data_IF_129242412771
#
_entry.id   IF_129242412771
#
_cell.length_a   1.000
_cell.length_b   1.000
_cell.length_c   1.000
_cell.angle_alpha   90.00
_cell.angle_beta   90.00
_cell.angle_gamma   90.00
#
_symmetry.space_group_name_H-M   'P 1'
#
loop_
_entity.id
_entity.type
_entity.pdbx_description
1 polymer ?
#
# COMPACT_ATOMS: atom_id res chain seq x y z
N UNK A 1 -23.51 -19.10 -11.01
CA UNK A 1 -21.95 -19.42 -11.12
C UNK A 1 -21.64 -18.75 -9.54
N UNK A 2 -21.42 -19.17 -8.69
CA UNK A 2 -21.21 -18.68 -7.44
C UNK A 2 -19.96 -18.27 -7.64
N UNK A 3 -19.85 -16.56 -8.18
CA UNK A 3 -18.36 -15.99 -8.20
C UNK A 3 -18.09 -15.66 -6.56
N UNK A 4 -17.39 -16.37 -5.78
CA UNK A 4 -16.64 -15.95 -4.45
C UNK A 4 -15.94 -14.80 -4.65
N UNK A 5 -16.46 -13.67 -3.83
CA UNK A 5 -15.98 -12.59 -3.41
C UNK A 5 -13.89 -12.65 -3.64
N UNK A 6 -13.32 -11.78 -4.52
CA UNK A 6 -11.96 -12.14 -4.74
C UNK A 6 -11.38 -11.57 -3.26
N UNK A 7 -10.96 -12.35 -1.90
CA UNK A 7 -10.72 -12.14 -0.79
C UNK A 7 -9.72 -11.25 -0.93
N UNK A 8 -8.89 -10.12 -0.21
CA UNK A 8 -8.16 -9.56 0.29
C UNK A 8 -7.17 -10.15 1.09
N UNK A 9 -6.18 -11.08 0.80
CA UNK A 9 -5.25 -11.69 1.93
C UNK A 9 -4.93 -10.95 2.33
N UNK A 10 -4.19 -10.85 3.59
CA UNK A 10 -2.88 -9.88 4.41
C UNK A 10 -1.70 -10.63 4.16
N UNK A 11 -1.54 -11.84 3.80
CA UNK A 11 -0.32 -12.90 3.65
C UNK A 11 -0.46 -13.45 2.58
N UNK A 12 0.30 -13.84 1.21
CA UNK A 12 1.01 -14.71 0.60
C UNK A 12 2.08 -15.88 1.18
N UNK A 13 1.58 -17.06 1.26
CA UNK A 13 2.66 -17.91 1.41
C UNK A 13 3.02 -18.68 0.75
N UNK A 14 4.15 -18.75 -0.05
CA UNK A 14 4.54 -19.87 -0.53
C UNK A 14 5.58 -20.89 -0.46
N UNK A 15 5.15 -22.01 -0.55
CA UNK A 15 6.01 -23.41 0.10
C UNK A 15 5.66 -24.98 -0.80
N UNK A 16 6.57 -25.48 -0.66
CA UNK A 16 6.72 -26.68 -1.54
C UNK A 16 5.88 -27.88 -0.45
N UNK A 17 4.37 -27.85 -0.43
CA UNK A 17 4.12 -29.09 0.17
C UNK A 17 4.72 -30.84 0.04
N UNK A 18 5.44 -30.99 -0.92
CA UNK A 18 6.29 -32.07 -0.47
C UNK A 18 6.91 -32.05 0.35
N UNK A 19 7.90 -31.57 0.78
CA UNK A 19 9.12 -31.20 1.43
C UNK A 19 8.66 -30.79 3.06
N UNK A 20 7.29 -29.80 3.08
CA UNK A 20 6.96 -29.41 4.47
C UNK A 20 5.78 -30.01 5.07
N UNK A 21 5.36 -31.64 4.31
CA UNK A 21 4.34 -32.59 5.24
C UNK A 21 4.48 -32.98 6.16
N UNK A 22 5.94 -33.49 6.25
CA UNK A 22 6.34 -34.51 7.15
C UNK A 22 6.19 -34.36 8.69
N UNK A 23 6.44 -32.53 8.93
CA UNK A 23 6.92 -32.19 9.70
C UNK A 23 5.39 -31.09 10.23
N UNK A 24 4.37 -31.26 9.36
CA UNK A 24 3.49 -30.01 9.90
C UNK A 24 3.31 -28.57 9.90
N UNK A 25 4.71 -28.46 9.35
CA UNK A 25 5.27 -26.76 9.61
C UNK A 25 4.24 -25.84 9.07
N UNK A 26 3.88 -25.90 7.94
CA UNK A 26 3.08 -24.99 7.18
C UNK A 26 1.73 -25.00 7.61
N UNK A 27 0.68 -26.21 8.41
CA UNK A 27 -0.19 -26.14 9.06
C UNK A 27 -0.14 -25.41 10.53
N UNK A 28 0.70 -25.95 11.54
CA UNK A 28 1.02 -25.27 12.53
C UNK A 28 0.80 -23.20 12.10
N UNK A 29 1.98 -22.83 11.40
CA UNK A 29 1.80 -21.29 10.76
C UNK A 29 0.86 -20.70 10.62
N UNK A 30 -0.15 -21.70 9.60
CA UNK A 30 -1.52 -21.54 9.40
C UNK A 30 -2.42 -21.22 10.13
N UNK A 31 -2.19 -22.32 11.59
CA UNK A 31 -3.01 -22.09 12.26
C UNK A 31 -2.90 -20.92 13.78
N UNK A 32 -1.50 -20.62 13.74
CA UNK A 32 -0.82 -19.48 14.26
C UNK A 32 -1.15 -18.18 13.75
N UNK A 33 -1.54 -17.84 12.25
CA UNK A 33 -1.53 -16.94 11.90
C UNK A 33 -3.56 -16.73 12.11
N UNK A 34 -4.12 -17.97 11.51
CA UNK A 34 -5.97 -17.68 11.79
C UNK A 34 -5.91 -17.31 12.89
N UNK A 35 -5.68 -17.85 14.32
CA UNK A 35 -5.26 -17.43 15.48
C UNK A 35 -5.38 -16.39 15.91
N UNK A 36 -4.45 -15.36 15.04
CA UNK A 36 -4.09 -13.75 15.02
C UNK A 36 -5.10 -13.06 14.14
N UNK A 37 -5.98 -13.78 13.17
CA UNK A 37 -6.87 -13.47 12.56
C UNK A 37 -6.61 -12.87 11.29
N UNK A 38 -5.25 -13.08 10.84
CA UNK A 38 -4.77 -13.54 9.50
C UNK A 38 -5.18 -13.55 8.71
N UNK A 39 -5.39 -12.86 7.12
CA UNK A 39 -5.69 -13.82 6.21
C UNK A 39 -4.51 -14.32 5.30
N UNK A 40 -4.64 -15.53 5.04
CA UNK A 40 -3.04 -15.88 4.37
C UNK A 40 -4.09 -16.92 2.88
N UNK A 41 -3.18 -16.38 1.65
CA UNK A 41 -3.14 -17.30 0.77
C UNK A 41 -2.43 -17.76 0.69
N UNK A 42 -2.77 -19.47 0.16
CA UNK A 42 -1.78 -20.59 0.30
C UNK A 42 -1.30 -21.04 -0.99
N UNK A 43 -0.08 -21.17 -1.52
CA UNK A 43 0.69 -21.57 -2.91
C UNK A 43 1.38 -22.44 -2.58
N UNK A 44 1.15 -23.51 -3.11
CA UNK A 44 2.27 -24.61 -3.34
C UNK A 44 3.41 -24.49 -4.84
N UNK A 45 4.00 -24.72 -4.60
CA UNK A 45 5.00 -24.58 -5.54
C UNK A 45 5.10 -25.67 -6.74
N UNK A 46 3.74 -26.95 -6.59
CA UNK A 46 3.68 -27.64 -7.44
C UNK A 46 3.39 -27.33 -8.58
N UNK A 47 3.44 -28.26 -9.81
CA UNK A 47 3.76 -27.83 -10.98
C UNK A 47 2.24 -27.58 -11.52
N UNK A 48 1.50 -26.59 -11.60
CA UNK A 48 0.22 -26.26 -11.92
C UNK A 48 0.22 -24.51 -13.03
N UNK A 49 -0.39 -24.58 -14.05
CA UNK A 49 -0.17 -23.08 -14.54
C UNK A 49 -1.53 -22.23 -14.37
N UNK A 50 -2.65 -23.05 -14.43
CA UNK A 50 -3.81 -22.13 -13.64
C UNK A 50 -3.47 -21.21 -12.50
N UNK A 51 -3.23 -21.81 -11.55
CA UNK A 51 -2.94 -21.79 -10.11
C UNK A 51 -1.69 -20.50 -10.19
N UNK A 52 -0.47 -21.00 -10.72
CA UNK A 52 0.29 -19.77 -11.23
C UNK A 52 -0.34 -18.46 -11.64
N UNK A 53 -0.85 -18.21 -12.82
CA UNK A 53 -1.73 -17.15 -12.69
C UNK A 53 -2.47 -16.14 -11.70
N UNK A 54 -2.99 -17.33 -11.30
CA UNK A 54 -3.62 -16.51 -9.62
C UNK A 54 -3.05 -16.32 -8.72
N UNK A 55 -1.44 -17.23 -8.44
CA UNK A 55 -0.70 -16.52 -7.39
C UNK A 55 -0.16 -15.49 -7.75
N UNK A 56 0.27 -15.48 -9.32
CA UNK A 56 0.54 -13.53 -9.95
C UNK A 56 -0.19 -12.46 -9.01
N UNK A 57 -1.56 -12.86 -9.03
CA UNK A 57 -2.42 -11.44 -8.72
C UNK A 57 -3.02 -11.60 -6.97
N UNK A 58 -2.46 -13.13 -6.63
CA UNK A 58 -2.48 -13.09 -5.15
C UNK A 58 -1.77 -12.59 -4.59
N UNK A 59 -0.20 -12.69 -5.09
CA UNK A 59 1.40 -11.98 -4.15
C UNK A 59 0.93 -10.66 -4.02
N UNK A 60 0.39 -9.83 -5.59
CA UNK A 60 0.25 -8.34 -5.54
C UNK A 60 -0.71 -7.74 -5.10
N UNK A 61 -1.76 -8.58 -4.43
CA UNK A 61 -2.80 -7.87 -3.80
C UNK A 61 -2.48 -8.17 -2.12
N UNK A 62 -1.84 -8.80 -1.78
CA UNK A 62 -1.38 -9.47 -0.76
C UNK A 62 -0.32 -8.33 0.34
N UNK A 63 0.14 -7.91 1.40
CA UNK A 63 0.60 -6.82 2.01
C UNK A 63 2.04 -7.39 2.50
N UNK A 64 2.09 -8.57 2.57
CA UNK A 64 3.53 -9.74 3.04
C UNK A 64 3.29 -10.83 2.44
N UNK A 65 4.30 -10.92 1.83
CA UNK A 65 4.64 -12.37 1.31
C UNK A 65 5.86 -13.16 2.09
N UNK A 66 5.93 -14.52 2.27
CA UNK A 66 6.09 -15.52 3.04
C UNK A 66 6.82 -16.35 2.23
N UNK A 67 8.16 -16.93 2.33
CA UNK A 67 8.87 -17.93 1.16
C UNK A 67 9.05 -19.01 2.27
N UNK A 68 8.75 -20.13 1.68
CA UNK A 68 9.10 -21.42 2.59
C UNK A 68 10.49 -21.69 1.91
N UNK A 69 11.89 -21.56 2.11
CA UNK A 69 13.01 -22.66 1.25
C UNK A 69 12.73 -23.91 1.56
N UNK A 70 12.44 -25.07 1.19
CA UNK A 70 13.07 -26.15 1.44
C UNK A 70 13.67 -27.13 0.34
N UNK A 71 14.36 -28.03 0.94
CA UNK A 71 15.49 -28.99 0.57
C UNK A 71 15.17 -29.28 -1.50
N UNK A 72 13.88 -29.23 -2.25
CA UNK A 72 13.24 -28.82 -3.37
C UNK A 72 12.89 -27.64 -4.08
N UNK A 73 12.80 -26.50 -3.41
CA UNK A 73 12.27 -25.37 -3.69
C UNK A 73 12.73 -24.97 -4.71
N UNK A 74 14.07 -24.94 -5.14
CA UNK A 74 14.66 -24.60 -6.37
C UNK A 74 14.28 -25.20 -7.49
N UNK A 75 13.19 -26.20 -7.64
CA UNK A 75 12.16 -26.94 -8.36
C UNK A 75 11.31 -25.65 -8.94
N UNK A 76 10.72 -24.84 -7.60
CA UNK A 76 9.52 -23.93 -7.81
C UNK A 76 9.52 -22.84 -9.04
N UNK A 77 8.11 -22.45 -9.75
CA UNK A 77 7.94 -21.68 -10.63
C UNK A 77 8.34 -19.63 -9.88
N UNK A 78 8.96 -19.49 -8.78
CA UNK A 78 10.06 -18.76 -8.56
C UNK A 78 9.10 -17.27 -8.36
N UNK A 79 8.05 -17.19 -7.58
CA UNK A 79 7.84 -16.04 -7.35
C UNK A 79 8.31 -15.05 -6.39
N UNK A 80 8.91 -14.32 -6.60
CA UNK A 80 9.81 -13.56 -5.35
C UNK A 80 9.74 -12.24 -5.19
N UNK A 81 8.83 -11.45 -4.38
CA UNK A 81 8.20 -9.79 -4.21
C UNK A 81 8.13 -10.03 -1.99
N UNK A 82 8.71 -8.57 -2.10
CA UNK A 82 8.54 -8.68 -0.64
C UNK A 82 8.63 -10.09 0.18
N UNK A 83 9.36 -10.34 1.00
CA UNK A 83 9.82 -11.48 1.18
C UNK A 83 10.07 -11.55 2.57
N UNK A 84 9.64 -12.05 3.49
CA UNK A 84 10.01 -12.89 4.76
C UNK A 84 10.39 -14.46 4.58
N UNK A 85 11.69 -14.51 4.32
CA UNK A 85 12.27 -15.80 4.14
C UNK A 85 12.27 -16.99 5.25
N UNK A 86 11.82 -17.91 5.14
CA UNK A 86 11.66 -18.63 5.84
C UNK A 86 12.72 -20.15 5.44
N UNK A 87 13.61 -20.50 5.98
CA UNK A 87 14.87 -21.15 5.51
C UNK A 87 13.95 -23.05 6.84
N UNK A 88 13.54 -23.81 6.26
CA UNK A 88 12.83 -25.18 6.48
C UNK A 88 14.13 -25.92 6.02
N UNK A 89 14.92 -26.45 7.13
CA UNK A 89 15.90 -26.96 6.70
C UNK A 89 17.15 -27.33 5.47
N UNK A 90 17.50 -25.91 5.29
CA UNK A 90 17.83 -25.48 4.19
C UNK A 90 18.98 -24.43 4.30
N UNK A 91 20.24 -25.32 4.42
CA UNK A 91 21.67 -24.14 4.76
C UNK A 91 21.78 -22.90 3.71
N UNK A 92 20.84 -21.90 4.36
CA UNK A 92 21.37 -20.42 3.28
C UNK A 92 22.88 -20.87 2.16
N UNK A 93 23.73 -21.33 2.49
CA UNK A 93 24.77 -20.75 1.78
C UNK A 93 24.75 -22.16 0.30
N UNK A 94 23.28 -22.97 0.66
CA UNK A 94 23.60 -23.51 -0.45
C UNK A 94 22.55 -22.81 -1.64
N UNK A 95 21.39 -22.29 -0.69
CA UNK A 95 20.95 -21.13 -1.30
C UNK A 95 21.57 -20.26 -2.30
N UNK A 96 22.32 -19.14 -1.83
CA UNK A 96 23.30 -18.30 -1.60
C UNK A 96 24.38 -18.74 -3.23
N UNK A 97 24.92 -19.63 -2.79
CA UNK A 97 25.75 -20.50 -4.11
C UNK A 97 25.40 -21.28 -4.81
N UNK A 98 23.82 -21.11 -4.93
CA UNK A 98 23.38 -22.33 -5.68
C UNK A 98 24.05 -23.62 -5.91
N UNK A 99 24.39 -24.18 -4.64
CA UNK A 99 25.22 -25.77 -4.38
C UNK A 99 23.84 -26.54 -3.98
N UNK A 100 24.28 -27.96 -4.10
CA UNK A 100 23.40 -28.92 -3.49
C UNK A 100 22.28 -29.16 -4.45
N UNK A 101 20.73 -29.33 -3.68
CA UNK A 101 19.53 -29.66 -4.12
C UNK A 101 19.23 -28.17 -5.21
N UNK A 102 19.39 -26.93 -4.62
CA UNK A 102 19.43 -25.87 -5.50
C UNK A 102 19.97 -25.97 -6.98
N UNK A 103 21.66 -25.57 -6.96
CA UNK A 103 22.36 -26.16 -7.71
C UNK A 103 21.88 -27.36 -8.91
N UNK A 104 21.24 -28.13 -8.48
CA UNK A 104 20.96 -29.13 -9.67
C UNK A 104 19.65 -28.94 -9.79
N UNK A 105 18.35 -28.29 -9.20
CA UNK A 105 17.46 -27.77 -9.84
C UNK A 105 17.63 -26.91 -10.85
N UNK A 106 18.58 -25.62 -10.52
CA UNK A 106 18.99 -24.97 -11.80
C UNK A 106 19.33 -25.42 -12.87
N UNK A 107 20.34 -26.55 -12.54
CA UNK A 107 21.15 -27.53 -13.66
C UNK A 107 19.79 -27.30 -14.44
N UNK A 108 19.03 -28.27 -14.03
CA UNK A 108 17.90 -28.55 -15.10
C UNK A 108 17.26 -27.97 -16.08
N UNK A 109 17.22 -26.63 -15.39
CA UNK A 109 17.12 -25.29 -16.08
C UNK A 109 17.15 -25.18 -17.03
N UNK A 110 18.53 -25.26 -17.88
CA UNK A 110 19.16 -25.13 -19.10
C UNK A 110 18.78 -23.91 -20.09
N UNK A 111 17.75 -24.63 -20.64
CA UNK A 111 16.53 -24.27 -21.65
C UNK A 111 16.76 -22.93 -21.96
N UNK A 112 16.45 -22.09 -20.57
CA UNK A 112 15.89 -20.34 -20.47
C UNK A 112 16.98 -19.65 -19.95
N UNK A 113 18.30 -19.77 -20.43
CA UNK A 113 19.65 -19.20 -19.54
C UNK A 113 19.05 -17.47 -18.99
N UNK A 114 18.17 -16.91 -19.73
CA UNK A 114 18.10 -15.54 -19.25
C UNK A 114 17.25 -15.44 -18.34
N UNK A 115 15.84 -16.14 -17.90
CA UNK A 115 15.39 -16.33 -16.62
C UNK A 115 16.08 -16.58 -15.73
N UNK A 116 16.85 -17.91 -16.27
CA UNK A 116 17.85 -18.20 -14.97
C UNK A 116 18.81 -17.38 -14.46
N UNK A 117 19.16 -16.77 -14.87
CA UNK A 117 19.76 -15.58 -14.19
C UNK A 117 18.95 -14.89 -13.16
N UNK A 118 18.55 -14.31 -13.70
CA UNK A 118 16.89 -13.46 -12.76
C UNK A 118 16.35 -14.35 -11.48
N UNK A 119 16.36 -15.72 -11.88
CA UNK A 119 15.93 -16.40 -10.46
C UNK A 119 16.70 -16.36 -9.87
N UNK A 120 18.00 -16.96 -10.24
CA UNK A 120 19.03 -16.95 -9.18
C UNK A 120 19.80 -15.64 -8.24
N UNK A 121 19.45 -14.33 -9.28
CA UNK A 121 19.46 -13.16 -7.96
C UNK A 121 18.59 -12.83 -7.43
N UNK A 122 17.35 -13.27 -7.78
CA UNK A 122 16.26 -13.24 -6.82
C UNK A 122 15.84 -14.10 -5.65
N UNK A 123 16.59 -15.45 -5.82
CA UNK A 123 16.88 -16.18 -4.81
C UNK A 123 18.01 -15.76 -3.60
N UNK A 124 19.13 -15.07 -4.34
CA UNK A 124 20.11 -14.66 -3.45
C UNK A 124 19.75 -13.23 -2.92
N UNK A 125 19.06 -12.73 -3.74
CA UNK A 125 18.52 -11.21 -2.54
C UNK A 125 17.50 -11.57 -1.54
N UNK A 126 16.59 -12.91 -1.91
CA UNK A 126 15.78 -12.85 -0.78
C UNK A 126 16.28 -13.58 0.33
N UNK A 127 17.12 -14.58 0.73
CA UNK A 127 17.73 -15.19 1.50
C UNK A 127 18.49 -14.14 2.64
N UNK A 128 18.78 -12.82 1.70
CA UNK A 128 19.96 -11.58 2.09
C UNK A 128 18.76 -10.90 3.03
N UNK A 129 17.58 -10.85 2.79
CA UNK A 129 16.64 -9.96 3.77
C UNK A 129 16.46 -11.36 5.17
N UNK A 130 16.15 -10.08 6.18
CA UNK A 130 15.96 -10.65 7.53
C UNK A 130 14.50 -11.50 7.32
N UNK A 131 15.11 -13.24 7.88
CA UNK A 131 14.19 -14.16 8.19
C UNK A 131 14.47 -15.02 9.24
N UNK A 132 14.00 -16.12 9.01
CA UNK A 132 13.69 -16.99 9.65
C UNK A 132 14.81 -18.89 9.14
N UNK A 133 14.77 -19.36 10.68
CA UNK A 133 15.80 -20.68 10.01
C UNK A 133 15.38 -21.44 11.12
N UNK A 134 14.58 -22.75 10.46
CA UNK A 134 14.62 -23.63 10.99
C UNK A 134 16.31 -24.55 11.98
N UNK A 135 17.62 -24.29 11.30
CA UNK A 135 18.72 -24.98 11.81
C UNK A 135 18.91 -24.27 13.19
N UNK A 136 18.72 -23.03 13.63
CA UNK A 136 18.96 -22.84 14.92
C UNK A 136 17.87 -23.06 16.05
N UNK A 137 16.79 -23.28 15.47
CA UNK A 137 15.95 -23.21 16.45
C UNK A 137 15.51 -24.42 16.85
N UNK A 138 15.49 -25.13 18.09
CA UNK A 138 15.08 -26.65 18.64
C UNK A 138 13.62 -27.05 18.46
N UNK A 139 13.37 -25.93 18.60
CA UNK A 139 11.63 -26.12 18.98
C UNK A 139 11.16 -25.44 17.43
N UNK A 140 10.14 -26.65 16.70
CA UNK A 140 9.44 -25.91 15.79
C UNK A 140 8.03 -25.07 15.79
N UNK A 141 7.21 -25.03 17.08
CA UNK A 141 6.20 -24.62 17.62
C UNK A 141 6.91 -23.17 18.08
N UNK A 142 8.10 -23.15 18.65
CA UNK A 142 8.51 -21.94 19.16
C UNK A 142 8.73 -20.76 17.86
N UNK A 143 9.49 -21.31 17.38
CA UNK A 143 9.77 -21.00 15.69
C UNK A 143 8.40 -20.01 14.95
N UNK A 144 7.48 -21.33 14.43
CA UNK A 144 6.35 -20.71 14.21
C UNK A 144 5.71 -19.58 15.14
N UNK A 145 5.48 -20.01 16.18
CA UNK A 145 5.61 -18.62 16.71
C UNK A 145 5.78 -16.99 16.68
N UNK A 146 7.27 -17.54 16.93
CA UNK A 146 7.65 -16.27 16.39
C UNK A 146 7.91 -15.38 15.03
N UNK A 147 7.65 -16.60 14.04
CA UNK A 147 7.47 -16.30 12.34
C UNK A 147 6.14 -15.77 12.69
N UNK A 148 4.59 -16.27 13.02
CA UNK A 148 3.57 -15.36 13.43
C UNK A 148 3.62 -13.85 13.63
N UNK A 149 4.46 -13.81 15.28
CA UNK A 149 4.40 -12.53 15.32
C UNK A 149 5.03 -11.50 14.48
N UNK A 150 6.58 -12.11 13.67
CA UNK A 150 7.14 -11.28 12.84
C UNK A 150 6.15 -10.68 11.93
N UNK A 151 5.20 -11.63 11.40
CA UNK A 151 4.64 -11.29 10.23
C UNK A 151 3.59 -10.43 10.94
N UNK A 152 2.82 -10.37 12.09
CA UNK A 152 1.43 -9.33 12.58
C UNK A 152 2.28 -8.13 12.80
N UNK A 153 3.60 -8.02 13.16
CA UNK A 153 4.37 -6.64 12.92
C UNK A 153 4.60 -6.05 11.53
N UNK A 154 5.20 -7.06 10.87
CA UNK A 154 5.74 -6.26 9.74
C UNK A 154 4.17 -5.89 8.81
N UNK A 155 3.03 -6.34 8.86
CA UNK A 155 1.65 -6.45 8.62
C UNK A 155 0.91 -4.74 9.06
N UNK A 156 1.22 -4.71 10.56
CA UNK A 156 1.08 -3.76 11.62
C UNK A 156 1.88 -2.58 10.93
N UNK A 157 3.08 -2.17 10.90
CA UNK A 157 3.89 -1.34 10.17
C UNK A 157 3.57 -1.06 8.82
N UNK A 158 3.33 -1.86 8.12
CA UNK A 158 2.87 -1.68 6.57
C UNK A 158 1.26 -0.62 6.73
N UNK A 159 0.32 -1.03 7.45
CA UNK A 159 -0.65 -0.40 7.96
C UNK A 159 -0.65 0.89 8.01
N UNK A 160 0.69 1.01 9.39
CA UNK A 160 0.74 1.83 9.55
C UNK A 160 1.84 2.92 8.69
N UNK A 161 2.52 2.80 7.79
CA UNK A 161 3.27 3.25 6.63
C UNK A 161 2.07 4.21 5.69
N UNK A 162 1.08 3.23 5.43
CA UNK A 162 -0.08 3.13 4.12
C UNK A 162 -0.71 4.98 5.13
N UNK A 163 -1.27 4.63 5.89
CA UNK A 163 -1.93 5.25 6.74
C UNK A 163 -1.08 6.55 6.87
N UNK A 164 0.22 6.88 7.16
CA UNK A 164 1.08 7.83 7.19
C UNK A 164 1.15 8.43 6.16
N UNK A 165 1.40 7.87 4.77
CA UNK A 165 1.32 8.39 3.59
C UNK A 165 0.06 8.90 3.24
N UNK A 166 -1.24 8.07 3.37
CA UNK A 166 -2.71 9.10 2.90
C UNK A 166 -2.71 10.15 3.66
N UNK A 167 -2.05 10.40 4.98
CA UNK A 167 -2.53 11.55 5.87
C UNK A 167 -1.54 12.78 5.53
N UNK A 168 -0.22 12.46 5.11
CA UNK A 168 0.78 13.42 4.86
C UNK A 168 0.20 14.53 3.93
N UNK A 169 -0.46 14.26 2.67
CA UNK A 169 -0.23 14.89 1.40
C UNK A 169 -1.54 15.82 2.32
N UNK A 170 -2.59 15.18 3.31
CA UNK A 170 -3.76 15.76 3.64
C UNK A 170 -3.16 16.53 4.15
N UNK A 171 -2.11 16.73 5.42
CA UNK A 171 -1.39 17.47 6.55
C UNK A 171 -0.61 18.50 5.80
N UNK A 172 -0.21 18.22 4.48
CA UNK A 172 0.30 19.27 4.05
C UNK A 172 -0.23 20.33 3.62
N UNK A 173 -1.65 19.92 2.72
CA UNK A 173 -2.28 20.58 2.38
C UNK A 173 -3.18 21.95 3.61
N UNK A 174 -3.48 21.06 4.60
CA UNK A 174 -3.76 21.62 6.31
C UNK A 174 -2.58 23.05 5.94
N UNK A 175 -1.23 22.39 6.18
CA UNK A 175 -0.50 23.60 6.74
C UNK A 175 -0.07 24.38 5.77
N UNK A 176 -0.15 24.29 4.10
CA UNK A 176 -0.39 25.26 2.96
C UNK A 176 -2.14 26.17 3.57
N UNK A 177 -3.19 26.02 4.27
CA UNK A 177 -4.36 26.66 4.08
C UNK A 177 -4.04 27.96 5.19
N UNK A 178 -3.50 27.67 6.20
CA UNK A 178 -4.01 28.35 7.66
C UNK A 178 -2.44 29.27 7.11
N UNK A 179 -1.46 29.71 6.58
CA UNK A 179 -0.91 30.87 5.89
C UNK A 179 -1.45 31.26 4.93
N UNK A 180 -2.00 30.54 4.21
CA UNK A 180 -2.72 31.30 3.26
C UNK A 180 -3.56 32.28 3.82
N UNK A 181 -4.75 31.55 4.54
CA UNK A 181 -5.98 32.48 5.10
C UNK A 181 -4.85 33.82 5.63
N UNK A 182 -3.83 33.89 6.78
CA UNK A 182 -3.33 34.90 6.98
C UNK A 182 -2.42 35.92 6.65
N UNK A 183 -2.19 35.23 5.30
CA UNK A 183 -1.66 36.44 4.09
C UNK A 183 -3.18 36.86 3.80
N UNK A 184 -4.13 36.26 3.67
CA UNK A 184 -5.56 36.92 3.04
C UNK A 184 -6.05 38.26 3.78
N UNK A 185 -5.84 38.01 4.77
CA UNK A 185 -6.39 38.58 6.36
C UNK A 185 -5.47 39.93 6.07
N UNK A 186 -4.21 39.52 5.91
CA UNK A 186 -3.25 41.01 6.64
C UNK A 186 -3.19 42.13 4.52
N UNK A 187 -3.69 41.20 3.68
CA UNK A 187 -3.56 41.42 2.40
C UNK A 187 -4.27 43.13 2.93
N UNK A 188 -4.09 44.12 1.78
CA UNK A 188 -4.67 45.21 1.51
C UNK A 188 -3.87 46.27 0.48
N UNK A 189 -5.14 47.13 -0.23
CA UNK A 189 -4.84 48.10 -1.31
C UNK A 189 -3.04 48.23 -1.33
N UNK A 190 -2.85 48.46 0.01
CA UNK A 190 -1.25 49.13 0.29
C UNK A 190 -0.26 48.07 0.24
N UNK A 191 -0.91 46.63 0.31
CA UNK A 191 0.30 45.46 0.63
C UNK A 191 -0.22 44.38 -0.05
N UNK A 192 0.31 44.67 -1.45
CA UNK A 192 -0.80 43.61 -2.51
C UNK A 192 0.26 42.41 -2.42
N UNK A 193 1.39 42.25 -1.84
CA UNK A 193 2.55 41.37 -1.85
C UNK A 193 2.55 40.29 -1.30
N UNK A 194 0.90 40.35 -0.25
CA UNK A 194 0.62 39.35 0.72
C UNK A 194 -0.47 38.06 -0.19
N UNK A 195 -1.65 39.34 -0.92
CA UNK A 195 -2.35 39.02 -1.94
C UNK A 195 -1.43 37.97 -2.53
N UNK A 196 -0.68 38.84 -3.48
CA UNK A 196 0.20 37.97 -4.62
C UNK A 196 0.60 36.52 -3.85
N UNK A 197 1.08 36.23 -2.46
CA UNK A 197 1.75 34.94 -1.41
C UNK A 197 0.45 34.11 -1.32
N UNK A 198 -0.96 34.89 -0.92
CA UNK A 198 -2.07 34.17 -0.88
C UNK A 198 -2.61 33.48 -2.04
N UNK A 199 -2.78 33.87 -3.01
CA UNK A 199 -2.80 32.89 -4.56
C UNK A 199 -1.89 32.15 -4.73
N UNK A 200 -0.48 32.54 -4.52
CA UNK A 200 0.54 31.35 -4.76
C UNK A 200 0.37 30.16 -3.89
N UNK A 201 0.49 30.39 -3.16
CA UNK A 201 -0.08 29.50 -1.79
C UNK A 201 -1.33 28.56 -2.02
N UNK A 202 -2.32 29.00 -2.62
CA UNK A 202 -3.58 28.41 -2.59
C UNK A 202 -3.63 27.62 -4.41
N UNK A 203 -2.95 28.51 -5.31
CA UNK A 203 -2.39 27.42 -5.98
C UNK A 203 -1.44 26.22 -6.25
N UNK A 204 -0.59 26.43 -5.57
CA UNK A 204 0.40 25.13 -5.11
C UNK A 204 -0.57 24.33 -4.31
N UNK A 205 -1.08 24.94 -3.12
CA UNK A 205 -2.50 23.81 -2.40
C UNK A 205 -3.24 22.79 -3.56
N UNK A 206 -4.06 23.61 -4.65
CA UNK A 206 -4.61 23.28 -5.54
C UNK A 206 -4.19 22.15 -6.40
N UNK A 207 -2.55 22.57 -7.09
CA UNK A 207 -1.66 21.71 -8.01
C UNK A 207 -1.61 20.34 -6.89
N UNK A 208 -1.06 20.45 -5.42
CA UNK A 208 -0.62 18.65 -4.68
C UNK A 208 -1.98 18.26 -4.82
N UNK A 209 -3.42 19.13 -4.50
CA UNK A 209 -4.54 18.17 -4.13
C UNK A 209 -4.80 16.83 -6.03
N UNK A 210 -4.82 17.88 -6.99
CA UNK A 210 -4.38 17.69 -8.30
C UNK A 210 -3.77 16.26 -8.55
N UNK A 211 -2.47 16.68 -8.12
CA UNK A 211 -0.97 15.10 -8.03
C UNK A 211 -1.33 14.48 -7.42
N UNK A 212 -2.46 14.54 -5.79
CA UNK A 212 -2.09 13.23 -4.96
C UNK A 212 -3.67 12.44 -6.04
N UNK A 213 -4.78 12.98 -5.71
CA UNK A 213 -5.34 12.15 -6.70
C UNK A 213 -5.14 12.01 -8.06
N UNK A 214 -4.41 12.26 -9.00
CA UNK A 214 -3.74 11.93 -10.70
C UNK A 214 -2.65 10.46 -10.21
N UNK A 215 -2.21 10.47 -9.02
CA UNK A 215 -1.45 9.57 -8.31
C UNK A 215 -2.39 8.27 -8.12
N UNK A 216 -3.09 8.61 -7.34
CA UNK A 216 -4.12 7.82 -6.69
C UNK A 216 -4.70 7.31 -7.56
N UNK A 217 -5.26 8.67 -8.82
CA UNK A 217 -5.99 7.47 -9.66
C UNK A 217 -5.20 6.70 -11.00
N UNK A 218 -3.86 6.82 -10.90
CA UNK A 218 -3.06 6.14 -12.08
C UNK A 218 -2.70 4.90 -11.33
N UNK A 219 -2.76 4.79 -9.76
CA UNK A 219 -2.03 3.39 -9.09
C UNK A 219 -3.22 2.24 -9.30
N UNK A 220 -3.85 3.16 -8.90
CA UNK A 220 -5.63 2.28 -8.99
C UNK A 220 -5.93 1.98 -9.77
N UNK A 221 -5.37 2.42 -11.01
CA UNK A 221 -6.29 2.04 -12.82
C UNK A 221 -7.61 2.38 -13.00
N UNK A 222 -7.94 3.54 -12.49
CA UNK A 222 -9.50 3.74 -12.36
C UNK A 222 -9.80 3.91 -13.62
N UNK A 223 -11.66 3.66 -13.74
CA UNK A 223 -12.08 3.24 -15.28
C UNK A 223 -13.03 5.20 -15.04
N UNK A 224 -13.27 5.18 -15.61
CA UNK A 224 -13.99 6.06 -16.13
C UNK A 224 -15.68 5.30 -16.66
N UNK A 225 -16.27 5.77 -15.67
CA UNK A 225 -18.01 5.21 -16.10
C UNK A 225 -19.04 6.16 -15.39
N UNK A 226 -20.03 6.08 -16.61
CA UNK A 226 -21.37 6.78 -16.53
C UNK A 226 -21.95 6.34 -15.51
N UNK A 227 -21.93 6.55 -14.37
CA UNK A 227 -22.96 6.48 -13.33
C UNK A 227 -24.27 7.54 -12.99
N UNK A 228 -25.29 7.53 -13.40
CA UNK A 228 -26.20 8.35 -13.07
C UNK A 228 -26.70 8.74 -11.63
N UNK A 229 -26.51 10.12 -11.33
CA UNK A 229 -26.78 10.90 -11.68
C UNK A 229 -25.30 12.09 -12.18
N UNK A 230 -24.20 11.80 -11.94
CA UNK A 230 -22.85 12.61 -11.74
C UNK A 230 -22.00 11.74 -12.53
N UNK A 231 -21.04 11.36 -13.76
CA UNK A 231 -20.22 10.77 -13.97
C UNK A 231 -19.06 10.67 -12.98
N UNK A 232 -18.54 9.48 -12.58
CA UNK A 232 -17.56 9.46 -11.80
C UNK A 232 -16.50 8.06 -12.00
N UNK A 233 -15.56 8.58 -11.97
CA UNK A 233 -14.25 7.74 -11.60
C UNK A 233 -14.89 6.35 -10.78
N UNK A 234 -14.01 5.18 -10.55
CA UNK A 234 -14.01 4.13 -10.21
C UNK A 234 -13.04 3.04 -10.32
N UNK A 235 -12.73 2.15 -8.92
CA UNK A 235 -12.05 1.07 -9.02
C UNK A 235 -12.40 0.01 -9.91
N UNK A 236 -11.54 -0.40 -10.81
CA UNK A 236 -11.93 -1.40 -11.96
C UNK A 236 -12.25 -2.60 -11.12
N UNK A 237 -11.53 -3.23 -9.78
CA UNK A 237 -12.04 -4.11 -8.77
C UNK A 237 -12.98 -4.26 -7.70
N UNK A 238 -13.59 -3.44 -7.72
CA UNK A 238 -14.78 -3.14 -6.75
C UNK A 238 -15.51 -2.22 -7.56
N UNK A 239 -17.04 -3.27 -7.54
CA UNK A 239 -18.60 -2.39 -8.05
C UNK A 239 -19.04 -1.77 -7.18
N UNK A 240 -18.63 -0.43 -6.33
CA UNK A 240 -19.25 0.06 -5.59
C UNK A 240 -18.68 1.24 -5.00
N UNK A 241 -17.24 1.13 -4.78
CA UNK A 241 -16.31 2.09 -4.04
C UNK A 241 -16.40 3.64 -5.63
N UNK A 242 -16.79 4.24 -4.71
CA UNK A 242 -15.71 5.46 -6.01
C UNK A 242 -14.66 5.85 -5.68
N UNK A 243 -13.84 6.53 -6.66
CA UNK A 243 -12.71 6.85 -6.70
C UNK A 243 -12.92 8.00 -5.69
N UNK A 244 -11.46 8.05 -4.92
CA UNK A 244 -10.76 8.81 -4.00
C UNK A 244 -11.86 9.04 -2.54
N UNK A 245 -10.75 9.35 -1.82
CA UNK A 245 -11.78 9.88 -0.61
C UNK A 245 -12.38 10.27 0.25
N UNK A 246 -12.94 10.71 1.07
CA UNK A 246 -13.73 11.68 1.33
C UNK A 246 -13.09 12.90 1.73
N UNK A 247 -11.36 12.83 2.60
CA UNK A 247 -10.83 13.67 2.93
C UNK A 247 -10.35 14.40 1.33
N UNK A 248 -9.72 13.85 0.47
CA UNK A 248 -9.29 13.88 -0.84
C UNK A 248 -10.34 14.85 -1.55
N UNK A 249 -11.75 14.69 -1.57
CA UNK A 249 -12.67 15.55 -2.51
C UNK A 249 -12.75 16.86 -1.40
N UNK A 250 -13.19 16.39 -0.46
CA UNK A 250 -13.27 18.12 0.64
C UNK A 250 -11.64 18.43 0.53
N UNK A 251 -10.95 18.14 0.37
CA UNK A 251 -9.58 18.94 0.27
C UNK A 251 -9.51 19.82 -1.23
N UNK A 252 -10.08 19.21 -2.28
CA UNK A 252 -9.87 19.12 -3.69
C UNK A 252 -10.84 20.49 -3.39
N UNK A 253 -12.29 20.48 -3.53
CA UNK A 253 -13.09 21.67 -3.07
C UNK A 253 -13.01 22.77 -2.39
N UNK A 254 -12.27 22.74 -1.55
CA UNK A 254 -11.39 23.37 -0.51
C UNK A 254 -10.70 24.46 -1.15
N UNK A 255 -9.57 23.90 -2.06
CA UNK A 255 -8.25 24.04 -2.36
C UNK A 255 -8.68 25.14 -3.82
N UNK A 256 -9.47 24.26 -4.15
CA UNK A 256 -10.49 25.21 -5.69
C UNK A 256 -11.08 26.71 -5.05
N UNK A 257 -11.68 26.42 -4.37
CA UNK A 257 -12.76 27.75 -4.10
C UNK A 257 -11.92 28.52 -3.44
N UNK A 258 -10.68 28.39 -2.79
CA UNK A 258 -9.90 29.31 -1.67
C UNK A 258 -9.14 29.76 -3.28
N UNK A 259 -8.65 29.19 -4.10
CA UNK A 259 -8.00 29.87 -5.68
C UNK A 259 -8.53 30.90 -6.13
N UNK A 260 -10.23 30.44 -6.15
CA UNK A 260 -10.80 31.38 -6.47
C UNK A 260 -10.88 32.48 -5.88
N UNK A 261 -11.32 32.35 -5.07
CA UNK A 261 -11.47 33.43 -3.67
C UNK A 261 -10.25 34.22 -3.49
N UNK A 262 -8.96 33.63 -3.50
CA UNK A 262 -7.76 34.73 -3.41
C UNK A 262 -7.57 35.64 -4.88
N UNK A 263 -7.31 34.97 -5.90
CA UNK A 263 -7.70 35.27 -7.06
C UNK A 263 -8.41 36.27 -7.43
N UNK A 264 -9.97 36.53 -6.96
CA UNK A 264 -11.21 37.21 -6.64
C UNK A 264 -10.11 38.48 -6.10
N UNK A 265 -9.69 38.53 -4.87
CA UNK A 265 -8.96 39.26 -4.10
C UNK A 265 -7.88 39.96 -4.58
N UNK A 266 -6.60 39.31 -5.23
CA UNK A 266 -5.44 39.91 -5.60
C UNK A 266 -6.18 40.91 -6.91
N UNK A 267 -7.18 40.24 -7.91
CA UNK A 267 -7.83 40.93 -9.25
C UNK A 267 -8.41 42.70 -8.00
N UNK A 268 -9.01 42.46 -7.55
CA UNK A 268 -9.71 43.86 -6.72
C UNK A 268 -8.61 44.67 -6.15
N UNK A 269 -7.78 44.32 -5.42
CA UNK A 269 -6.62 45.02 -4.63
C UNK A 269 -5.95 45.33 -5.72
N UNK A 270 -5.13 45.13 -7.05
CA UNK A 270 -4.78 45.63 -8.20
C UNK A 270 -5.19 46.74 -8.96
N UNK A 271 -6.65 47.29 -8.97
CA UNK A 271 -7.95 47.94 -9.52
C UNK A 271 -7.46 48.90 -8.06
N UNK A 272 -7.28 48.51 -7.07
CA UNK A 272 -7.23 49.42 -6.02
C UNK A 272 -8.76 49.83 -5.22
N UNK A 273 -9.23 49.00 -5.42
CA UNK A 273 -10.47 48.49 -4.55
C UNK A 273 -10.56 47.42 -3.27
N UNK A 274 -11.59 48.28 -2.30
CA UNK A 274 -11.78 47.03 -1.52
C UNK A 274 -12.25 45.64 -1.73
N UNK A 275 -11.78 44.47 -1.25
CA UNK A 275 -12.29 43.37 -1.14
C UNK A 275 -13.48 43.32 -0.87
N UNK A 276 -14.67 42.55 -1.35
CA UNK A 276 -15.73 42.14 -0.93
C UNK A 276 -16.03 41.08 0.40
N UNK A 277 -14.93 40.27 0.22
CA UNK A 277 -14.84 39.60 1.23
C UNK A 277 -13.78 39.12 1.74
N UNK A 278 -13.75 39.61 3.61
CA UNK A 278 -12.83 39.51 4.65
C UNK A 278 -12.71 38.37 5.43
N UNK A 279 -13.50 37.66 5.09
CA UNK A 279 -13.26 35.83 6.09
C UNK A 279 -13.67 34.98 5.00
N UNK A 280 -12.31 33.95 4.97
CA UNK A 280 -12.48 32.89 4.66
C UNK A 280 -12.84 31.59 5.45
N UNK A 281 -14.18 30.66 5.24
CA UNK A 281 -14.23 29.85 5.91
C UNK A 281 -13.86 28.22 5.53
N UNK A 282 -13.00 28.18 4.64
CA UNK A 282 -12.71 27.01 4.07
C UNK A 282 -11.57 26.04 4.66
N UNK A 283 -10.93 27.02 5.51
CA UNK A 283 -9.93 26.04 6.39
C UNK A 283 -11.05 25.44 7.68
N UNK A 284 -11.63 25.95 7.99
CA UNK A 284 -12.62 25.33 9.15
C UNK A 284 -13.46 24.48 8.75
N UNK A 285 -14.27 24.42 7.48
CA UNK A 285 -15.01 23.07 6.45
C UNK A 285 -13.92 22.56 6.04
N UNK A 286 -12.75 21.96 5.65
CA UNK A 286 -11.80 21.39 5.36
C UNK A 286 -11.09 20.56 7.14
N UNK A 287 -10.97 21.56 8.28
CA UNK A 287 -10.87 20.70 9.89
C UNK A 287 -11.97 19.96 9.96
N UNK A 288 -13.14 20.28 9.60
CA UNK A 288 -14.72 19.56 10.04
C UNK A 288 -14.66 18.37 9.16
N UNK A 289 -14.49 18.43 7.65
CA UNK A 289 -14.28 16.96 6.51
C UNK A 289 -12.95 16.62 7.37
N UNK A 290 -12.03 16.84 7.41
CA UNK A 290 -11.42 15.97 8.10
C UNK A 290 -11.34 15.27 9.42
N UNK A 291 -12.33 15.88 10.83
CA UNK A 291 -12.48 14.88 11.68
C UNK A 291 -13.72 14.04 11.54
N UNK A 292 -14.76 14.58 10.78
CA UNK A 292 -15.63 13.47 10.40
C UNK A 292 -15.11 12.32 9.61
N UNK A 293 -13.91 11.91 9.37
CA UNK A 293 -13.32 10.40 9.11
C UNK A 293 -12.71 10.05 9.60
N UNK A 294 -11.79 10.31 10.77
CA UNK A 294 -10.97 9.86 11.74
C UNK A 294 -12.42 9.02 12.70
N UNK A 295 -13.55 9.88 12.96
CA UNK A 295 -14.26 8.78 14.02
C UNK A 295 -14.56 7.37 13.19
N UNK A 296 -14.60 7.60 11.88
CA UNK A 296 -14.50 6.08 11.06
C UNK A 296 -13.49 5.17 11.32
N UNK A 297 -12.39 5.90 11.56
CA UNK A 297 -11.05 4.75 11.83
C UNK A 297 -11.31 4.57 13.26
N UNK A 298 -11.56 5.56 13.91
CA UNK A 298 -10.94 4.92 15.73
C UNK A 298 -12.34 3.98 15.58
N UNK A 299 -13.71 3.58 15.15
CA UNK A 299 -14.69 3.03 15.51
C UNK A 299 -14.35 1.22 14.60
N UNK A 300 -13.44 1.84 14.04
CA UNK A 300 -13.06 0.45 12.73
C UNK A 300 -11.53 0.19 13.61
N UNK A 301 -11.22 0.79 14.02
CA UNK A 301 -9.57 0.34 15.28
C UNK A 301 -10.10 -0.30 16.36
N UNK A 302 -11.64 -0.03 17.02
CA UNK A 302 -11.88 -0.25 17.93
C UNK A 302 -13.00 -1.91 18.05
N UNK A 303 -13.80 -1.71 17.08
CA UNK A 303 -14.38 -3.27 16.47
C UNK A 303 -13.62 -4.15 15.63
N UNK A 304 -12.18 -4.11 15.39
CA UNK A 304 -11.15 -5.17 15.22
C UNK A 304 -10.19 -5.44 16.27
N UNK A 305 -10.03 -4.85 17.14
CA UNK A 305 -9.63 -5.60 18.60
C UNK A 305 -10.80 -6.54 19.48
#
# INVERSE_FOLDING_TARGET
>A
MSSTPKMKHDVFLSFRSKDTRDHNFVSHLCGCLRRKRIKTYLYDELPSEERYEESLKAIQVSRVSVIVFSENFGDSKGLVRFVIPVLYHVDPLDIENQTGSFGDAFAKRQDKAEQLQEWRDCFTEAINLPGWSTNYLRDDEMLVNEIARDIESKLLRASRTKVVFEWSLVITNLMLEIPCLVFDQISSVHKPLYALAAMSMSLLSCLLCLIDLLHKGRVERVLWKWSWPIPWFHYPTQRSNRFGSFPDMVGLVCALSQTILTAVNYSFITQRDDSPIKFSVWPIMFALGLLCNVDRLILLTLLYR
#
